data_IF_058258175883
#
_entry.id   IF_058258175883
#
_cell.length_a   1.000
_cell.length_b   1.000
_cell.length_c   1.000
_cell.angle_alpha   90.00
_cell.angle_beta   90.00
_cell.angle_gamma   90.00
#
_symmetry.space_group_name_H-M   'P 1'
#
loop_
_entity.id
_entity.type
_entity.pdbx_description
1 polymer ?
#
# COMPACT_ATOMS: atom_id res chain seq x y z
N UNK A 1 -2.47 10.40 14.56
CA UNK A 1 -2.46 10.27 13.21
C UNK A 1 -2.47 8.55 12.04
N UNK A 2 -3.63 8.91 11.70
CA UNK A 2 -3.89 7.39 10.40
C UNK A 2 -2.78 7.80 9.34
N UNK A 3 -2.49 7.08 8.80
CA UNK A 3 -1.71 6.69 7.28
C UNK A 3 -2.29 6.16 7.07
N UNK A 4 -2.49 6.09 5.39
CA UNK A 4 -3.30 5.24 4.13
C UNK A 4 -2.60 4.92 3.43
N UNK A 5 -2.39 3.94 3.11
CA UNK A 5 -1.55 3.53 1.73
C UNK A 5 -2.40 2.96 0.82
N UNK A 6 -2.55 3.39 -0.61
CA UNK A 6 -3.38 2.63 -1.74
C UNK A 6 -2.67 1.15 -2.09
N UNK A 7 -3.19 0.28 -2.34
CA UNK A 7 -2.61 -1.17 -2.54
C UNK A 7 -3.43 -1.40 -3.77
N UNK A 8 -2.76 -1.79 -4.79
CA UNK A 8 -3.05 -1.96 -6.02
C UNK A 8 -2.08 -3.41 -6.47
N UNK A 9 -2.70 -4.52 -6.79
CA UNK A 9 -1.83 -5.47 -7.86
C UNK A 9 -0.63 -5.15 -8.86
N UNK A 10 0.23 -5.41 -8.72
CA UNK A 10 1.38 -5.21 -9.17
C UNK A 10 1.17 -6.47 -10.75
N UNK A 11 1.69 -5.68 -11.84
CA UNK A 11 1.61 -6.46 -13.16
C UNK A 11 2.17 -7.76 -13.54
N UNK A 12 3.10 -7.73 -12.67
CA UNK A 12 4.14 -9.20 -12.79
C UNK A 12 3.53 -9.63 -11.29
N UNK A 13 2.67 -9.28 -10.63
CA UNK A 13 2.09 -10.20 -9.24
C UNK A 13 2.89 -9.70 -8.07
N UNK A 14 1.96 -9.99 -6.86
CA UNK A 14 2.53 -9.60 -5.61
C UNK A 14 1.84 -8.14 -6.15
N UNK A 15 1.68 -7.23 -4.63
CA UNK A 15 1.48 -5.84 -4.75
C UNK A 15 2.25 -4.74 -4.29
N UNK A 16 1.81 -3.05 -4.88
CA UNK A 16 2.31 -2.05 -5.33
C UNK A 16 1.74 -1.60 -4.03
N UNK A 17 2.08 -0.59 -2.78
CA UNK A 17 1.47 0.10 -1.76
C UNK A 17 1.94 1.93 -1.54
N UNK A 18 1.16 2.65 -1.86
CA UNK A 18 1.84 4.47 -1.66
C UNK A 18 1.42 4.61 -0.99
N UNK A 19 1.81 5.68 0.05
CA UNK A 19 0.90 6.53 0.92
C UNK A 19 0.17 7.66 0.49
N UNK A 20 -0.94 7.86 0.77
CA UNK A 20 -1.74 8.96 0.50
C UNK A 20 -1.15 10.16 1.28
N UNK A 21 -0.54 11.22 0.72
CA UNK A 21 0.03 12.36 0.86
C UNK A 21 1.25 12.21 1.68
N UNK A 22 1.89 11.55 1.57
CA UNK A 22 3.49 11.09 1.50
C UNK A 22 4.02 10.34 0.59
N UNK A 23 5.47 10.43 0.78
CA UNK A 23 6.56 9.89 -0.35
C UNK A 23 7.03 8.68 0.16
N UNK A 24 6.02 7.83 0.73
CA UNK A 24 6.28 6.79 0.64
C UNK A 24 5.52 5.03 0.08
N UNK A 25 6.18 4.52 -0.49
CA UNK A 25 6.45 3.32 -1.55
C UNK A 25 6.74 2.32 -1.07
N UNK A 26 6.26 1.20 -1.03
CA UNK A 26 7.12 -0.15 -1.18
C UNK A 26 5.91 -1.15 -2.19
N UNK A 27 6.43 -2.36 -1.84
CA UNK A 27 6.27 -3.85 -2.83
C UNK A 27 6.55 -4.81 -2.15
N UNK A 28 5.37 -5.80 -2.37
CA UNK A 28 6.03 -7.09 -1.78
C UNK A 28 4.59 -7.85 -2.71
N UNK A 29 5.68 -9.28 -2.92
CA UNK A 29 4.74 -10.77 -3.59
C UNK A 29 3.71 -11.40 -2.56
N UNK A 30 3.88 -11.10 -1.44
CA UNK A 30 2.76 -11.37 -0.52
C UNK A 30 1.76 -10.10 0.34
N UNK A 31 0.91 -10.91 0.32
CA UNK A 31 -0.04 -9.98 1.37
C UNK A 31 0.67 -9.78 2.86
N UNK A 32 1.17 -10.36 3.80
CA UNK A 32 1.95 -10.50 5.02
C UNK A 32 3.27 -9.76 4.57
N UNK A 33 3.98 -10.06 3.79
CA UNK A 33 5.22 -9.60 3.01
C UNK A 33 4.67 -7.93 3.12
N UNK A 34 4.00 -7.67 2.55
CA UNK A 34 3.68 -6.34 2.27
C UNK A 34 2.65 -5.71 3.49
N UNK A 35 2.45 -6.09 4.17
CA UNK A 35 2.13 -5.59 5.63
C UNK A 35 3.51 -5.77 6.51
N UNK A 36 4.48 -6.53 6.69
CA UNK A 36 5.50 -6.43 7.02
C UNK A 36 6.25 -4.90 6.82
N UNK A 37 6.34 -4.63 5.13
CA UNK A 37 7.48 -3.43 4.13
C UNK A 37 6.66 -2.04 4.69
N UNK A 38 5.33 -2.46 4.99
CA UNK A 38 4.24 -0.79 5.10
C UNK A 38 4.94 -0.48 6.37
N UNK A 39 4.71 -1.48 7.08
CA UNK A 39 4.98 -1.13 8.82
C UNK A 39 7.01 -0.34 8.79
N UNK A 40 7.68 -1.03 8.10
CA UNK A 40 9.13 -1.17 8.18
C UNK A 40 9.24 0.40 7.74
N UNK A 41 8.40 0.90 6.60
CA UNK A 41 9.21 1.77 5.64
C UNK A 41 8.53 2.92 6.41
N UNK A 42 7.13 2.82 7.05
CA UNK A 42 6.47 3.81 7.89
C UNK A 42 7.42 4.33 9.37
N UNK A 43 8.13 3.17 9.37
CA UNK A 43 9.02 3.31 10.97
C UNK A 43 10.08 4.57 10.29
N UNK A 44 10.00 3.88 9.47
CA UNK A 44 12.08 4.88 9.40
C UNK A 44 11.41 6.26 8.66
N UNK A 45 10.47 6.17 7.71
CA UNK A 45 9.94 7.51 7.33
C UNK A 45 9.53 8.10 8.04
N UNK A 46 9.01 8.01 9.31
CA UNK A 46 8.49 8.53 11.19
C UNK A 46 9.66 8.74 11.73
N UNK A 47 10.55 7.80 11.95
CA UNK A 47 11.73 7.75 13.00
C UNK A 47 12.05 9.32 13.59
N UNK A 48 12.45 10.31 13.13
CA UNK A 48 13.14 11.85 13.24
C UNK A 48 11.84 12.75 13.64
N UNK A 49 10.20 12.15 13.09
CA UNK A 49 9.46 13.06 13.18
C UNK A 49 8.74 12.97 14.85
N UNK A 50 7.89 14.34 14.94
CA UNK A 50 7.58 14.21 16.76
C UNK A 50 6.06 13.58 17.06
N UNK A 51 5.82 13.21 15.71
CA UNK A 51 4.40 12.23 15.51
C UNK A 51 4.68 11.48 14.21
N UNK A 52 4.27 10.44 15.19
CA UNK A 52 4.25 9.45 14.56
C UNK A 52 2.82 8.31 14.11
N UNK A 53 2.16 7.90 12.99
CA UNK A 53 0.87 6.89 12.62
C UNK A 53 0.86 5.94 14.02
N UNK A 54 -0.36 6.51 14.19
CA UNK A 54 -0.71 5.15 15.34
C UNK A 54 -1.73 3.86 14.52
N UNK A 55 -1.75 4.39 13.39
CA UNK A 55 -3.11 3.54 12.52
C UNK A 55 -2.16 3.36 11.14
N UNK A 56 -1.96 2.24 10.42
CA UNK A 56 -1.65 2.29 9.08
C UNK A 56 -3.08 1.46 8.42
N UNK A 57 -3.57 2.16 7.33
CA UNK A 57 -5.06 1.40 6.81
C UNK A 57 -4.20 1.19 5.20
N UNK A 58 -4.36 -0.42 5.35
CA UNK A 58 -4.13 -0.75 3.60
C UNK A 58 -5.64 -0.99 2.52
N UNK A 59 -5.25 0.35 2.21
CA UNK A 59 -6.70 0.52 0.97
C UNK A 59 -6.49 -0.36 -0.23
N UNK A 60 -6.99 -1.70 -0.27
CA UNK A 60 -6.70 -2.51 -1.39
C UNK A 60 -7.78 -2.30 -2.75
N UNK A 61 -7.66 -1.55 -3.53
CA UNK A 61 -8.32 -0.75 -4.69
C UNK A 61 -7.48 -1.98 -6.05
N UNK A 62 -8.88 -2.70 -6.50
CA UNK A 62 -8.55 -4.00 -7.27
C UNK A 62 -9.78 -3.51 -8.77
N UNK A 63 -9.22 -3.29 -9.85
CA UNK A 63 -9.72 -3.41 -11.17
C UNK A 63 -9.80 -4.53 -11.76
N UNK A 64 -10.92 -4.84 -12.41
CA UNK A 64 -11.45 -5.90 -13.19
C UNK A 64 -11.91 -5.51 -14.66
N UNK A 65 -11.58 -5.70 -15.49
CA UNK A 65 -11.93 -5.50 -16.96
C UNK A 65 -12.66 -6.47 -17.46
N UNK A 66 -14.18 -6.54 -17.32
CA UNK A 66 -14.54 -7.64 -18.38
C UNK A 66 -15.10 -7.40 -19.71
N UNK A 67 -14.36 -8.08 -20.48
CA UNK A 67 -15.02 -7.57 -22.19
C UNK A 67 -16.87 -7.66 -22.16
N UNK A 68 -17.31 -6.80 -22.84
CA UNK A 68 -19.08 -7.07 -22.68
C UNK A 68 -18.71 -7.65 -24.50
N UNK A 69 -19.55 -8.69 -25.05
CA UNK A 69 -19.46 -9.87 -26.00
C UNK A 69 -20.51 -9.30 -26.96
N UNK A 70 -20.05 -8.51 -27.96
CA UNK A 70 -21.26 -8.00 -29.31
C UNK A 70 -22.26 -9.57 -29.16
N UNK A 71 -23.70 -9.17 -29.29
CA UNK A 71 -24.45 -10.12 -29.29
C UNK A 71 -24.47 -10.30 -30.95
#
# INVERSE_FOLDING_TARGET
MELIFEVRDAEEGGYNARALGHAIFTQAETWEELRSNVLEVTALHFEDEPVHPRLVQLHYVKDELIPVEAA
#
